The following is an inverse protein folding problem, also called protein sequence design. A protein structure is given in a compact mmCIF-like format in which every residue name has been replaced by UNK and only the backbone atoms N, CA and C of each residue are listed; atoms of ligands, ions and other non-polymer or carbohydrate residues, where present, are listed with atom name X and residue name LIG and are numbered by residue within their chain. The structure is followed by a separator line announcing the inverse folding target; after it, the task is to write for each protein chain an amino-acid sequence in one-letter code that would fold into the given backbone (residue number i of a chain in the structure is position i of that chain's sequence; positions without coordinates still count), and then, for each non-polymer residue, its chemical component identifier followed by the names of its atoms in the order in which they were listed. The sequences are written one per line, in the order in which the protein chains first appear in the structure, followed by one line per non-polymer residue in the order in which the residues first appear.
data_IF_694793045776
#
_entry.id   IF_694793045776
#
_cell.length_a   1.000
_cell.length_b   1.000
_cell.length_c   1.000
_cell.angle_alpha   90.00
_cell.angle_beta   90.00
_cell.angle_gamma   90.00
#
_symmetry.space_group_name_H-M   'P 1'
#
loop_
_entity.id
_entity.type
_entity.pdbx_description
1 polymer ?
#
# COMPACT_ATOMS: atom_id res chain seq x y z
N UNK A 1 14.62 -3.11 -1.69
CA UNK A 1 13.97 -4.00 -1.01
C UNK A 1 12.60 -3.96 -0.31
N UNK A 2 11.57 -4.24 -0.28
CA UNK A 2 11.00 -4.24 -0.22
C UNK A 2 10.06 -5.29 1.24
N UNK A 3 9.48 -5.14 2.15
CA UNK A 3 8.73 -5.87 2.82
C UNK A 3 6.85 -5.35 2.88
N UNK A 4 6.11 -6.51 3.23
CA UNK A 4 4.81 -7.02 2.84
C UNK A 4 4.42 -7.52 3.51
N UNK A 5 4.06 -7.01 4.90
CA UNK A 5 2.98 -7.77 6.19
C UNK A 5 1.27 -7.63 5.57
N UNK A 6 0.71 -8.59 5.77
CA UNK A 6 -0.77 -9.19 5.54
C UNK A 6 -1.50 -8.66 7.41
N UNK A 7 -2.05 -7.18 7.02
CA UNK A 7 -2.65 -6.91 8.66
C UNK A 7 -3.86 -7.72 8.74
N UNK A 8 -4.51 -6.46 8.94
CA UNK A 8 -6.20 -7.20 9.00
C UNK A 8 -7.29 -7.50 8.06
N UNK A 9 -8.02 -8.30 8.16
CA UNK A 9 -9.19 -8.66 6.93
C UNK A 9 -10.16 -8.42 7.53
N UNK A 10 -10.89 -7.58 6.88
CA UNK A 10 -12.17 -7.30 6.95
C UNK A 10 -13.32 -8.13 7.66
N UNK A 11 -14.42 -8.03 8.21
CA UNK A 11 -15.22 -9.06 8.74
C UNK A 11 -16.13 -9.81 7.61
N UNK A 12 -15.91 -9.52 6.74
CA UNK A 12 -16.83 -10.20 5.53
C UNK A 12 -15.88 -10.61 4.33
N UNK A 13 -14.57 -10.49 4.63
CA UNK A 13 -13.63 -10.61 3.70
C UNK A 13 -13.60 -9.94 2.40
N UNK A 14 -13.94 -8.99 2.35
CA UNK A 14 -13.89 -8.03 1.18
C UNK A 14 -12.55 -7.10 1.01
N UNK A 15 -11.84 -6.51 2.27
CA UNK A 15 -10.86 -5.87 2.37
C UNK A 15 -9.69 -6.22 2.99
N UNK A 16 -8.58 -6.33 2.70
CA UNK A 16 -7.44 -6.83 3.21
C UNK A 16 -6.40 -5.35 3.29
N UNK A 17 -6.19 -5.02 4.90
CA UNK A 17 -5.39 -4.34 4.68
C UNK A 17 -3.75 -4.99 5.02
N UNK A 18 -2.71 -3.98 4.31
CA UNK A 18 -1.38 -4.68 4.02
C UNK A 18 -0.24 -3.71 4.09
N UNK A 19 1.23 -4.11 5.01
CA UNK A 19 1.46 -2.97 5.68
C UNK A 19 2.40 -3.21 4.79
N UNK A 20 2.96 -1.98 4.01
CA UNK A 20 4.38 -1.97 2.88
C UNK A 20 5.38 -1.32 3.44
N UNK A 21 6.29 -1.59 3.61
CA UNK A 21 7.61 -1.55 4.11
C UNK A 21 8.90 -1.19 2.92
N UNK A 22 9.24 -0.34 3.02
CA UNK A 22 9.87 -0.34 1.84
C UNK A 22 11.02 0.93 1.50
N UNK A 23 12.21 0.67 1.80
CA UNK A 23 13.37 1.47 1.34
C UNK A 23 12.81 2.95 0.23
N UNK A 24 12.84 3.99 0.27
CA UNK A 24 12.91 5.13 -0.89
C UNK A 24 14.26 5.28 -0.98
N UNK A 25 14.67 6.38 -2.19
CA UNK A 25 15.52 6.85 -2.48
C UNK A 25 15.71 8.30 -2.25
N UNK A 26 13.98 9.26 -2.44
CA UNK A 26 14.03 10.64 -1.68
C UNK A 26 12.41 10.09 -2.29
N UNK A 27 11.84 12.04 -1.86
CA UNK A 27 10.50 12.02 -1.66
C UNK A 27 9.76 11.87 -2.48
N UNK A 28 10.51 12.33 -4.28
CA UNK A 28 9.42 12.28 -5.09
C UNK A 28 9.19 10.71 -5.28
N UNK A 29 10.26 9.52 -4.91
CA UNK A 29 9.83 8.68 -5.53
C UNK A 29 8.78 8.10 -4.01
N UNK A 30 9.05 8.02 -3.16
CA UNK A 30 7.45 8.34 -2.23
C UNK A 30 6.73 8.53 -2.37
N UNK A 31 6.43 9.88 -2.88
CA UNK A 31 5.11 10.26 -3.68
C UNK A 31 4.45 9.75 -4.57
N UNK A 32 5.60 9.35 -6.39
CA UNK A 32 5.21 8.39 -7.08
C UNK A 32 4.66 7.46 -6.46
N UNK A 33 5.16 6.40 -5.71
CA UNK A 33 4.56 5.04 -5.14
C UNK A 33 3.04 5.27 -4.28
N UNK A 34 3.05 6.53 -3.57
CA UNK A 34 1.64 6.76 -2.88
C UNK A 34 0.79 6.55 -4.00
N UNK A 35 0.88 7.87 -5.28
CA UNK A 35 -0.26 7.72 -6.48
C UNK A 35 -0.20 6.91 -6.96
N UNK A 36 0.66 5.91 -7.55
CA UNK A 36 0.72 4.76 -8.60
C UNK A 36 -0.08 3.88 -7.41
N UNK A 37 0.06 3.64 -6.23
CA UNK A 37 -0.61 2.75 -5.12
C UNK A 37 -2.27 3.69 -5.04
N UNK A 38 -2.43 4.83 -5.18
CA UNK A 38 -3.67 5.25 -4.55
C UNK A 38 -4.46 5.31 -5.95
N UNK A 39 -3.87 4.73 -7.01
CA UNK A 39 -4.64 4.82 -8.57
C UNK A 39 -5.39 3.50 -9.00
N UNK A 40 -4.29 2.50 -8.30
CA UNK A 40 -4.82 1.19 -8.45
C UNK A 40 -5.82 0.37 -8.09
N UNK A 41 -6.85 -0.06 -9.56
CA UNK A 41 -8.16 -0.15 -9.22
C UNK A 41 -8.53 -1.27 -8.11
N UNK A 42 -7.77 -2.17 -7.63
CA UNK A 42 -7.37 -2.97 -6.50
C UNK A 42 -7.36 -2.29 -5.30
N UNK A 43 -6.77 -1.46 -5.03
CA UNK A 43 -6.45 -0.73 -3.59
C UNK A 43 -8.00 0.39 -3.29
N UNK A 44 -8.24 0.21 -2.43
CA UNK A 44 -9.49 1.15 -1.89
C UNK A 44 -9.28 2.01 -1.21
N UNK A 45 -7.93 2.29 -0.95
CA UNK A 45 -7.35 3.75 -0.26
C UNK A 45 -5.74 3.09 0.42
N UNK A 46 -5.27 4.31 0.18
CA UNK A 46 -3.85 4.35 1.01
C UNK A 46 -3.32 5.21 2.54
N UNK A 47 -3.03 4.79 3.39
CA UNK A 47 -2.54 5.59 4.11
C UNK A 47 -1.12 6.31 4.83
#
# INVERSE_FOLDING_TARGET
EHDIHAGNTSRAGRYVSLELAVTVRDEDHRLRLFAELAAHDDVKFVL
#
